data_IF_658202920999
#
_entry.id   IF_658202920999
#
_cell.length_a   1.000
_cell.length_b   1.000
_cell.length_c   1.000
_cell.angle_alpha   90.00
_cell.angle_beta   90.00
_cell.angle_gamma   90.00
#
_symmetry.space_group_name_H-M   'P 1'
#
loop_
_entity.id
_entity.type
_entity.pdbx_description
1 polymer ?
#
# COMPACT_ATOMS: atom_id res chain seq x y z
N UNK A 1 9.27 -6.91 -12.69
CA UNK A 1 9.21 -7.95 -11.04
C UNK A 1 9.65 -6.74 -10.20
N UNK A 2 9.08 -7.09 -9.02
CA UNK A 2 8.77 -6.01 -7.49
C UNK A 2 9.49 -5.89 -7.07
N UNK A 3 10.34 -4.78 -6.87
CA UNK A 3 11.27 -4.45 -5.72
C UNK A 3 10.72 -3.81 -4.41
N UNK A 4 10.62 -4.62 -3.71
CA UNK A 4 10.02 -4.09 -2.36
C UNK A 4 11.25 -3.27 -1.92
N UNK A 5 10.56 -2.16 -1.45
CA UNK A 5 11.89 -1.45 -0.40
C UNK A 5 11.27 -1.71 1.36
N UNK A 6 12.37 -1.07 2.15
CA UNK A 6 12.45 -1.13 3.47
C UNK A 6 11.40 -1.03 4.25
N UNK A 7 10.39 -0.56 3.48
CA UNK A 7 8.81 -0.29 4.96
C UNK A 7 8.40 -2.02 4.29
N UNK A 8 8.49 -2.21 3.51
CA UNK A 8 7.97 -3.29 3.16
C UNK A 8 8.21 -4.68 3.68
N UNK A 9 9.84 -4.68 4.09
CA UNK A 9 10.47 -5.57 4.62
C UNK A 9 10.25 -5.75 6.06
N UNK A 10 10.13 -4.42 6.54
CA UNK A 10 10.21 -4.02 7.69
C UNK A 10 8.31 -4.58 8.46
N UNK A 11 7.56 -4.65 7.81
CA UNK A 11 6.05 -4.81 7.69
C UNK A 11 6.21 -6.00 7.26
N UNK A 12 6.26 -6.94 6.40
CA UNK A 12 6.29 -8.08 6.06
C UNK A 12 6.34 -9.50 7.10
N UNK A 13 5.42 -10.27 7.15
CA UNK A 13 5.80 -11.27 8.00
C UNK A 13 4.77 -12.34 7.42
N UNK A 14 5.72 -13.20 7.15
CA UNK A 14 5.27 -14.67 6.35
C UNK A 14 4.54 -15.89 6.77
N UNK A 15 4.40 -15.69 7.94
CA UNK A 15 4.03 -16.67 9.15
C UNK A 15 2.33 -15.82 9.31
N UNK A 16 2.22 -14.97 8.56
CA UNK A 16 0.99 -14.12 8.97
C UNK A 16 0.14 -14.27 7.74
N UNK A 17 -1.07 -15.00 7.78
CA UNK A 17 -1.97 -14.83 6.44
C UNK A 17 -2.30 -13.44 6.15
N UNK A 18 -2.69 -12.92 4.83
CA UNK A 18 -3.15 -11.24 4.37
C UNK A 18 -3.88 -11.39 3.24
N UNK A 19 -4.81 -11.06 3.27
CA UNK A 19 -5.88 -10.28 1.88
C UNK A 19 -4.81 -9.05 1.27
N UNK A 20 -5.16 -9.23 -0.07
CA UNK A 20 -4.58 -7.82 -0.88
C UNK A 20 -5.51 -7.93 -2.38
N UNK A 21 -4.86 -6.94 -2.53
CA UNK A 21 -6.08 -6.17 -3.74
C UNK A 21 -4.35 -5.65 -4.51
N UNK A 22 -4.45 -6.19 -5.99
CA UNK A 22 -3.71 -4.74 -6.61
C UNK A 22 -4.41 -4.22 -7.55
N UNK A 23 -3.96 -3.23 -7.81
CA UNK A 23 -4.56 -2.26 -9.16
C UNK A 23 -3.54 -1.99 -10.31
N UNK A 24 -3.78 -1.83 -11.60
CA UNK A 24 -2.73 -1.07 -12.31
C UNK A 24 -3.53 0.30 -12.51
N UNK A 25 -2.83 1.27 -12.11
CA UNK A 25 -2.79 2.54 -12.41
C UNK A 25 -2.80 2.92 -13.96
N UNK A 26 -3.47 4.32 -14.69
CA UNK A 26 -3.34 4.58 -15.75
C UNK A 26 -1.86 4.79 -15.97
N UNK A 27 -0.57 5.10 -15.36
CA UNK A 27 0.68 5.37 -15.84
C UNK A 27 1.55 3.74 -15.84
N UNK A 28 0.93 2.93 -15.42
CA UNK A 28 1.35 1.54 -15.77
C UNK A 28 1.99 1.39 -14.52
N UNK A 29 1.69 2.39 -13.37
CA UNK A 29 2.00 1.68 -12.23
C UNK A 29 1.27 0.63 -11.16
N UNK A 30 1.46 0.06 -10.59
CA UNK A 30 0.79 -1.14 -9.43
C UNK A 30 0.49 -0.55 -8.15
N UNK A 31 -0.24 -0.51 -7.91
CA UNK A 31 -0.57 -0.33 -6.88
C UNK A 31 -1.05 -1.74 -5.92
N UNK A 32 -0.47 -1.86 -4.27
CA UNK A 32 -0.58 -2.91 -3.55
C UNK A 32 -0.45 -3.02 -2.31
N UNK A 33 -2.24 -3.30 -1.89
CA UNK A 33 -2.75 -2.98 -0.59
C UNK A 33 -2.87 -4.72 -0.59
N UNK A 34 -2.42 -4.36 1.20
CA UNK A 34 -2.38 -5.84 2.19
C UNK A 34 -3.11 -5.22 3.02
N UNK A 35 -3.54 -6.05 3.89
CA UNK A 35 -4.41 -6.09 4.80
C UNK A 35 -4.10 -7.37 6.18
N UNK A 36 -3.51 -7.46 6.95
CA UNK A 36 -3.83 -8.77 8.01
C UNK A 36 -4.25 -8.24 9.63
N UNK A 37 -4.35 -9.21 10.14
CA UNK A 37 -4.28 -8.88 11.43
C UNK A 37 -3.51 -9.54 12.64
N UNK A 38 -2.86 -8.78 13.18
CA UNK A 38 -2.01 -9.22 14.14
C UNK A 38 -2.55 -9.81 15.27
N UNK A 39 -1.84 -10.74 16.40
CA UNK A 39 -1.71 -11.23 16.78
C UNK A 39 -2.63 -10.73 18.05
N UNK A 40 -3.01 -10.09 18.36
CA UNK A 40 -3.94 -9.17 19.14
C UNK A 40 -4.97 -9.09 18.44
N UNK A 41 -5.34 -9.33 17.29
CA UNK A 41 -6.15 -8.87 16.57
C UNK A 41 -6.59 -7.37 16.06
N UNK A 42 -5.28 -6.71 15.82
CA UNK A 42 -5.21 -5.19 15.32
C UNK A 42 -4.81 -5.28 14.19
N UNK A 43 -6.10 -4.39 13.12
CA UNK A 43 -5.90 -4.88 11.43
C UNK A 43 -4.95 -4.02 11.21
N UNK A 44 -3.82 -4.64 10.39
CA UNK A 44 -2.99 -3.75 9.80
C UNK A 44 -2.65 -3.93 8.48
N UNK A 45 -1.53 -2.92 8.20
CA UNK A 45 -2.25 -2.44 6.34
C UNK A 45 -1.30 -1.96 6.11
N UNK A 46 -0.61 -2.71 4.75
CA UNK A 46 0.54 -2.25 4.26
C UNK A 46 -0.27 -1.58 2.93
N UNK A 47 0.40 -0.39 2.42
CA UNK A 47 0.40 0.13 0.88
C UNK A 47 1.40 1.00 0.59
N UNK A 48 1.53 0.02 -0.83
CA UNK A 48 2.63 -0.09 -2.06
C UNK A 48 2.37 0.34 -3.41
N UNK A 49 3.17 1.67 -4.21
CA UNK A 49 3.09 2.22 -5.25
C UNK A 49 4.33 1.69 -5.89
N UNK A 50 4.16 1.12 -6.99
CA UNK A 50 5.58 0.69 -7.68
C UNK A 50 5.31 0.81 -9.03
N UNK A 51 6.66 1.61 -9.85
CA UNK A 51 6.67 1.94 -11.20
C UNK A 51 6.29 0.49 -12.13
N UNK A 52 6.31 0.64 -13.45
CA UNK A 52 6.29 -0.46 -14.54
C UNK A 52 7.53 -0.88 -14.06
N UNK A 53 8.83 -0.35 -13.95
CA UNK A 53 9.58 -0.97 -13.88
C UNK A 53 9.91 -1.99 -12.93
N UNK A 54 9.14 -1.73 -11.54
CA UNK A 54 8.95 -2.33 -10.92
C UNK A 54 9.56 -1.91 -9.44
N UNK A 55 10.40 -1.03 -9.51
CA UNK A 55 10.72 0.02 -8.21
C UNK A 55 9.96 0.60 -7.73
N UNK A 56 9.47 0.56 -6.37
CA UNK A 56 8.88 1.18 -5.01
C UNK A 56 8.91 2.59 -5.50
N UNK A 57 7.70 3.62 -5.89
CA UNK A 57 7.43 4.47 -5.70
C UNK A 57 7.43 5.26 -4.41
N UNK A 58 6.55 4.50 -3.04
CA UNK A 58 6.30 5.07 -2.61
C UNK A 58 6.00 3.51 -1.53
N UNK A 59 6.15 3.67 -0.25
CA UNK A 59 5.52 2.30 0.86
C UNK A 59 5.09 3.14 2.28
N UNK A 60 3.78 2.64 2.65
CA UNK A 60 3.35 2.87 3.69
C UNK A 60 2.97 2.03 4.80
N UNK A 61 2.94 1.88 5.67
CA UNK A 61 2.54 0.83 6.45
C UNK A 61 2.11 1.10 8.19
N UNK A 62 0.75 0.83 8.12
CA UNK A 62 0.20 1.02 9.80
C UNK A 62 0.24 -0.28 10.06
N UNK A 63 0.64 0.11 11.35
CA UNK A 63 0.70 -0.78 12.34
C UNK A 63 -0.41 -1.12 13.12
N UNK A 64 -1.48 -0.09 13.19
CA UNK A 64 -2.81 -0.11 13.79
C UNK A 64 -3.75 0.19 13.64
N UNK A 65 -4.88 -0.09 13.04
CA UNK A 65 -6.15 0.65 13.11
C UNK A 65 -7.31 0.36 13.63
N UNK A 66 -7.63 0.71 14.65
CA UNK A 66 -8.41 0.30 15.43
C UNK A 66 -9.87 0.62 14.80
N UNK A 67 -10.64 -0.65 15.55
CA UNK A 67 -11.77 -0.37 15.24
C UNK A 67 -12.39 -0.47 13.69
N UNK A 68 -11.20 -0.93 12.79
CA UNK A 68 -11.59 -1.10 11.62
C UNK A 68 -11.46 -2.18 11.12
N UNK A 69 -12.16 -3.32 10.02
CA UNK A 69 -12.64 -4.32 9.59
C UNK A 69 -11.26 -4.62 8.54
N UNK A 70 -11.05 -5.78 8.35
CA UNK A 70 -9.97 -5.94 7.19
C UNK A 70 -10.69 -5.65 5.62
N UNK A 71 -12.10 -5.64 5.68
CA UNK A 71 -13.02 -5.16 4.76
C UNK A 71 -12.65 -2.91 4.28
N UNK A 72 -12.97 -2.90 5.33
CA UNK A 72 -12.87 -1.10 5.38
C UNK A 72 -11.21 -1.08 5.15
N UNK A 73 -9.91 -1.83 6.05
CA UNK A 73 -8.61 -1.21 5.81
C UNK A 73 -8.68 -1.08 4.37
N UNK A 74 -8.68 -2.41 3.66
CA UNK A 74 -8.88 -2.59 2.23
C UNK A 74 -9.09 -1.06 1.40
N UNK A 75 -10.41 -1.26 1.74
CA UNK A 75 -11.41 0.34 0.96
C UNK A 75 -10.40 1.26 1.47
N UNK A 76 -9.99 1.81 2.24
CA UNK A 76 -9.08 2.64 2.64
C UNK A 76 -8.14 2.76 1.98
N UNK A 77 -7.48 2.03 2.34
CA UNK A 77 -5.61 1.53 1.46
C UNK A 77 -6.12 1.79 -0.08
N UNK A 78 -7.29 1.26 -0.50
CA UNK A 78 -6.81 1.76 -2.04
C UNK A 78 -7.59 2.92 -2.59
N UNK A 79 -7.82 3.55 -1.48
CA UNK A 79 -8.24 5.16 -1.45
C UNK A 79 -6.87 5.95 -1.57
N UNK A 80 -6.66 5.80 -0.49
CA UNK A 80 -5.02 6.45 0.21
C UNK A 80 -4.09 6.18 -0.97
N UNK A 81 -4.10 4.95 -1.60
CA UNK A 81 -3.06 4.40 -2.51
C UNK A 81 -3.37 5.05 -3.45
N UNK A 82 -4.17 5.24 -4.19
CA UNK A 82 -4.74 6.43 -5.32
C UNK A 82 -4.71 7.29 -5.16
N UNK A 83 -4.37 8.06 -4.10
CA UNK A 83 -4.51 9.85 -3.83
C UNK A 83 -2.77 9.95 -3.73
N UNK A 84 -2.17 8.81 -2.74
CA UNK A 84 -1.03 8.64 -3.14
C UNK A 84 -0.01 9.21 -4.79
N UNK A 85 -0.63 8.14 -5.61
CA UNK A 85 0.03 7.64 -6.32
C UNK A 85 -0.17 8.93 -7.48
N UNK A 86 -1.68 9.88 -7.65
CA UNK A 86 -1.44 11.13 -8.19
C UNK A 86 -0.34 12.20 -7.52
N UNK A 87 -0.36 12.13 -6.10
CA UNK A 87 0.59 13.32 -5.97
C UNK A 87 1.82 13.11 -6.05
N UNK A 88 2.25 11.84 -6.09
CA UNK A 88 3.74 11.38 -6.08
C UNK A 88 4.11 11.51 -7.98
N UNK A 89 2.65 11.43 -8.88
CA UNK A 89 2.72 11.46 -10.53
C UNK A 89 3.10 12.91 -10.50
N UNK A 90 2.68 14.34 -10.16
CA UNK A 90 2.55 15.25 -10.36
C UNK A 90 3.34 16.08 -9.45
N UNK A 91 4.28 16.07 -9.16
CA UNK A 91 4.85 16.69 -8.41
C UNK A 91 5.44 18.13 -8.29
N UNK A 92 5.62 18.49 -9.73
CA UNK A 92 5.61 19.62 -9.64
C UNK A 92 4.66 20.17 -10.85
N UNK A 93 3.08 19.63 -11.47
CA UNK A 93 3.00 20.76 -11.73
C UNK A 93 2.48 21.73 -10.90
N UNK A 94 2.28 22.19 -10.09
CA UNK A 94 2.04 22.66 -9.54
C UNK A 94 2.32 23.47 -9.92
N UNK A 95 3.03 24.08 -10.22
CA UNK A 95 3.71 25.12 -9.85
C UNK A 95 3.64 26.28 -10.28
N UNK A 96 3.38 26.46 -10.30
CA UNK A 96 2.50 27.41 -10.55
C UNK A 96 2.52 28.43 -10.58
#
# INVERSE_FOLDING_TARGET
MRHRGAVFWAWADPARQHHSHEEELEDGAKLDIQVRLSRTGDTQLFIGIYERSGLARIEEAYANRPGESVTRAMAWGAGRGRALAQSTLEPKQHVG
#
